data_IF_270330292631
#
_entry.id   IF_270330292631
#
_cell.length_a   1.000
_cell.length_b   1.000
_cell.length_c   1.000
_cell.angle_alpha   90.00
_cell.angle_beta   90.00
_cell.angle_gamma   90.00
#
_symmetry.space_group_name_H-M   'P 1'
#
loop_
_entity.id
_entity.type
_entity.pdbx_description
1 polymer ?
#
# COMPACT_ATOMS: atom_id res chain seq x y z
N UNK A 1 -15.19 -15.43 -5.81
CA UNK A 1 -14.47 -13.69 -5.65
C UNK A 1 -14.21 -13.12 -3.97
N UNK A 2 -12.87 -13.55 -3.54
CA UNK A 2 -13.18 -12.85 -2.04
C UNK A 2 -12.51 -11.68 -2.44
N UNK A 3 -13.13 -10.71 -1.94
CA UNK A 3 -13.41 -8.95 -1.97
C UNK A 3 -12.10 -8.59 -0.65
N UNK A 4 -11.07 -8.05 -0.78
CA UNK A 4 -10.23 -7.41 -0.14
C UNK A 4 -10.78 -6.12 -0.28
N UNK A 5 -11.61 -5.56 1.25
CA UNK A 5 -12.00 -3.92 1.29
C UNK A 5 -10.31 -3.45 2.12
N UNK A 6 -9.97 -2.13 1.80
CA UNK A 6 -8.96 -0.86 1.88
C UNK A 6 -9.89 -0.28 2.70
N UNK A 7 -9.73 -0.03 4.05
CA UNK A 7 -10.32 1.35 4.52
C UNK A 7 -9.20 2.41 5.04
N UNK A 8 -9.03 3.24 4.17
CA UNK A 8 -7.86 4.17 4.92
C UNK A 8 -8.75 5.27 5.93
N UNK A 9 -8.20 5.90 7.08
CA UNK A 9 -8.61 6.79 8.08
C UNK A 9 -7.08 7.66 8.22
N UNK A 10 -7.48 8.78 7.60
CA UNK A 10 -6.42 10.21 7.10
C UNK A 10 -7.05 11.05 8.00
N UNK A 11 -5.58 10.91 9.13
CA UNK A 11 -5.61 12.46 9.93
C UNK A 11 -4.62 13.78 9.68
N UNK A 12 -4.95 14.37 8.86
CA UNK A 12 -4.25 14.97 7.89
C UNK A 12 -4.02 16.30 8.75
N UNK A 13 -4.37 16.86 9.93
CA UNK A 13 -4.34 17.92 10.95
C UNK A 13 -3.15 17.55 11.84
N UNK A 14 -2.48 16.20 11.97
CA UNK A 14 -1.92 15.71 12.95
C UNK A 14 -0.33 16.29 12.79
N UNK A 15 0.68 15.99 13.54
CA UNK A 15 1.71 16.71 13.22
C UNK A 15 2.64 15.33 13.97
N UNK A 16 3.37 14.91 13.07
CA UNK A 16 2.98 14.41 11.61
C UNK A 16 1.73 14.39 11.30
N UNK A 17 1.39 14.27 9.71
CA UNK A 17 -0.33 13.33 9.14
C UNK A 17 0.18 12.02 9.57
N UNK A 18 -0.90 11.48 9.46
CA UNK A 18 -0.92 10.24 10.27
C UNK A 18 -1.79 9.92 9.26
N UNK A 19 -1.86 8.20 8.47
CA UNK A 19 -2.91 7.48 7.76
C UNK A 19 -3.10 6.42 8.15
N UNK A 20 -3.82 5.65 8.97
CA UNK A 20 -4.17 4.10 9.07
C UNK A 20 -4.80 3.42 8.33
N UNK A 21 -4.66 2.41 7.63
CA UNK A 21 -4.59 1.62 6.79
C UNK A 21 -5.48 0.31 7.03
N UNK A 22 -6.78 -0.13 6.88
CA UNK A 22 -7.10 -1.54 7.86
C UNK A 22 -7.39 -2.14 6.31
N UNK A 23 -7.21 -3.46 6.25
CA UNK A 23 -7.56 -4.58 5.56
C UNK A 23 -8.44 -5.66 5.99
N UNK A 24 -9.50 -5.40 5.37
CA UNK A 24 -10.35 -6.53 5.54
C UNK A 24 -10.67 -7.50 4.75
N UNK A 25 -10.57 -8.76 5.16
CA UNK A 25 -10.89 -10.04 4.22
C UNK A 25 -11.64 -10.87 4.55
N UNK A 26 -13.60 -10.68 4.40
CA UNK A 26 -14.42 -10.84 4.75
C UNK A 26 -14.56 -12.91 4.92
N UNK A 27 -13.63 -13.34 4.23
CA UNK A 27 -13.85 -14.61 3.94
C UNK A 27 -12.95 -15.24 4.92
N UNK A 28 -11.75 -14.75 5.24
CA UNK A 28 -10.81 -15.24 5.85
C UNK A 28 -10.81 -14.91 7.84
N UNK A 29 -11.17 -13.37 7.84
CA UNK A 29 -11.59 -13.07 9.44
C UNK A 29 -10.50 -12.59 9.59
N UNK A 30 -9.78 -11.82 8.36
CA UNK A 30 -8.28 -10.92 8.34
C UNK A 30 -8.36 -9.25 8.47
N UNK A 31 -8.31 -8.92 9.80
CA UNK A 31 -8.04 -7.52 10.25
C UNK A 31 -6.72 -7.13 10.36
N UNK A 32 -6.32 -6.78 9.34
CA UNK A 32 -4.53 -6.10 9.63
C UNK A 32 -4.34 -4.92 9.76
N UNK A 33 -4.30 -4.22 10.28
CA UNK A 33 -4.23 -2.62 10.91
C UNK A 33 -2.95 -2.19 10.54
N UNK A 34 -2.57 -1.38 9.67
CA UNK A 34 -1.28 -0.69 9.69
C UNK A 34 -1.49 0.81 9.99
N UNK A 35 -0.76 1.31 10.37
CA UNK A 35 -0.49 2.73 10.94
C UNK A 35 0.95 3.58 10.48
N UNK A 36 0.92 4.60 9.50
CA UNK A 36 1.77 5.24 9.07
C UNK A 36 1.99 6.86 9.20
N UNK A 37 2.92 7.35 9.36
CA UNK A 37 3.16 8.43 9.68
C UNK A 37 3.45 9.13 7.61
N UNK A 38 3.51 10.68 7.79
CA UNK A 38 3.44 11.44 6.37
C UNK A 38 5.65 11.05 6.21
N UNK A 39 5.82 10.46 5.13
CA UNK A 39 7.48 10.38 5.38
C UNK A 39 7.29 8.85 5.56
N UNK A 40 7.12 8.45 5.57
CA UNK A 40 6.94 6.75 5.84
C UNK A 40 6.75 5.76 3.89
N UNK A 41 7.62 4.58 3.50
CA UNK A 41 6.67 3.98 2.23
C UNK A 41 7.37 2.28 3.36
N UNK A 42 6.20 2.13 2.99
CA UNK A 42 6.04 0.47 3.33
C UNK A 42 5.40 -0.14 2.56
N UNK A 43 6.21 -1.63 2.41
CA UNK A 43 5.63 -2.68 1.19
C UNK A 43 4.64 -3.92 2.63
N UNK A 44 3.56 -3.71 2.25
CA UNK A 44 2.50 -4.86 2.85
C UNK A 44 2.06 -5.71 2.49
N UNK A 45 2.42 -6.98 2.91
CA UNK A 45 2.33 -8.15 2.36
C UNK A 45 0.53 -8.46 2.41
N UNK A 46 -0.21 -8.81 0.85
CA UNK A 46 -1.78 -9.06 1.02
C UNK A 46 -1.87 -10.43 1.42
N UNK A 47 -1.98 -10.96 2.81
CA UNK A 47 -2.34 -12.45 3.18
C UNK A 47 -3.36 -13.09 2.11
N UNK A 48 -2.84 -14.15 1.52
CA UNK A 48 -3.07 -15.18 0.76
C UNK A 48 -3.56 -14.63 -0.55
N UNK A 49 -3.04 -14.08 -1.31
CA UNK A 49 -3.29 -13.25 -2.39
C UNK A 49 -2.38 -13.73 -3.38
N UNK A 50 -1.80 -14.30 -4.04
CA UNK A 50 -0.78 -14.91 -4.49
C UNK A 50 -1.28 -14.54 -6.08
N UNK A 51 -0.10 -14.59 -7.23
CA UNK A 51 -0.22 -14.42 -8.76
C UNK A 51 0.00 -15.60 -8.86
N UNK A 52 -0.09 -16.55 -10.16
CA UNK A 52 0.90 -17.72 -10.26
C UNK A 52 1.40 -16.61 -11.81
N UNK A 53 3.04 -17.15 -11.79
CA UNK A 53 3.62 -16.54 -13.03
C UNK A 53 3.99 -17.59 -13.38
N UNK A 54 3.27 -17.57 -14.76
CA UNK A 54 3.95 -19.09 -15.78
C UNK A 54 5.19 -18.52 -15.82
N UNK A 55 5.81 -20.10 -15.40
CA UNK A 55 7.40 -20.82 -15.70
C UNK A 55 7.98 -20.06 -14.31
N UNK A 56 7.41 -19.41 -13.55
CA UNK A 56 8.39 -18.81 -12.32
C UNK A 56 7.84 -19.05 -11.16
N UNK A 57 6.76 -19.78 -11.14
CA UNK A 57 5.93 -20.04 -9.56
C UNK A 57 4.67 -19.08 -9.59
N UNK A 58 4.46 -18.91 -7.89
CA UNK A 58 3.61 -18.16 -7.34
C UNK A 58 4.45 -17.12 -6.93
N UNK A 59 3.79 -15.65 -7.20
CA UNK A 59 4.72 -14.12 -6.33
C UNK A 59 3.70 -14.14 -5.40
N UNK A 60 3.72 -13.69 -4.50
CA UNK A 60 2.80 -13.00 -3.39
C UNK A 60 2.54 -11.58 -3.73
N UNK A 61 1.39 -11.27 -3.38
CA UNK A 61 0.55 -9.50 -3.73
C UNK A 61 1.24 -8.71 -2.44
N UNK A 62 2.00 -7.82 -3.05
CA UNK A 62 2.05 -6.40 -2.06
C UNK A 62 1.05 -5.30 -1.69
N UNK A 63 0.72 -4.33 -1.43
CA UNK A 63 0.52 -3.36 -1.29
C UNK A 63 1.73 -2.06 -1.09
N UNK A 64 1.73 -1.28 -1.97
CA UNK A 64 2.95 0.44 -1.93
C UNK A 64 2.18 0.93 -1.46
N UNK A 65 2.43 1.47 -0.36
CA UNK A 65 1.53 2.54 0.37
C UNK A 65 2.78 3.67 0.51
N UNK A 66 2.82 4.92 -0.21
CA UNK A 66 3.74 5.92 -0.20
C UNK A 66 3.01 7.36 0.81
N UNK A 67 3.55 7.51 1.68
CA UNK A 67 2.65 8.93 2.16
C UNK A 67 3.73 10.28 2.43
N UNK A 68 3.63 10.82 1.59
CA UNK A 68 4.52 12.12 2.06
C UNK A 68 3.79 13.86 2.12
N UNK A 69 4.56 14.42 2.68
CA UNK A 69 4.29 15.91 2.80
C UNK A 69 3.54 16.06 3.68
N UNK A 70 2.18 17.45 3.78
CA UNK A 70 1.70 17.82 5.21
C UNK A 70 0.02 18.24 4.84
N UNK A 71 -0.64 19.01 5.58
CA UNK A 71 -1.87 19.40 5.60
C UNK A 71 -2.24 20.26 4.51
N UNK A 72 -1.02 21.09 3.83
CA UNK A 72 -0.97 21.81 2.65
C UNK A 72 -0.99 20.78 0.97
N UNK A 73 -0.12 19.92 1.38
CA UNK A 73 0.17 19.11 0.56
C UNK A 73 0.05 17.78 0.48
N UNK A 74 -0.26 17.11 0.73
CA UNK A 74 -0.62 15.60 1.51
C UNK A 74 -0.46 14.36 -0.13
N UNK A 75 0.63 14.01 -0.25
CA UNK A 75 0.26 13.29 -1.15
C UNK A 75 0.36 11.33 -0.93
N UNK A 76 -0.30 10.93 -1.24
CA UNK A 76 -0.90 9.70 -1.16
C UNK A 76 -1.15 8.56 -2.34
N UNK A 77 -0.63 7.63 -2.28
CA UNK A 77 -0.17 6.89 -3.55
C UNK A 77 -0.40 5.12 -3.06
N UNK A 78 -1.37 4.19 -3.31
CA UNK A 78 -1.78 3.06 -3.18
C UNK A 78 -1.29 2.56 -4.53
N UNK A 79 -0.27 1.66 -4.50
CA UNK A 79 -0.32 0.79 -5.80
C UNK A 79 -0.14 -0.85 -4.93
N UNK A 80 -0.59 -2.00 -6.07
CA UNK A 80 -0.20 -2.94 -6.13
C UNK A 80 1.02 -3.68 -6.79
N UNK A 81 1.81 -4.49 -6.40
CA UNK A 81 3.08 -5.09 -6.59
C UNK A 81 2.74 -6.32 -6.20
N UNK A 82 3.71 -7.23 -7.38
CA UNK A 82 3.79 -8.67 -7.19
C UNK A 82 5.08 -8.71 -6.73
N UNK A 83 5.51 -9.87 -5.53
CA UNK A 83 6.84 -9.95 -5.29
C UNK A 83 6.99 -10.85 -4.90
N UNK A 84 8.17 -11.92 -5.51
CA UNK A 84 8.94 -12.95 -4.86
C UNK A 84 10.29 -13.11 -3.96
N UNK A 85 9.82 -13.87 -2.84
CA UNK A 85 10.99 -13.74 -2.02
C UNK A 85 11.97 -15.14 -2.83
N UNK A 86 13.55 -13.77 -2.81
CA UNK A 86 14.44 -14.82 -3.32
C UNK A 86 15.16 -16.08 -2.27
N UNK A 87 14.75 -15.51 -0.82
CA UNK A 87 15.53 -16.05 0.27
C UNK A 87 16.09 -15.05 1.22
N UNK A 88 16.28 -15.83 1.96
CA UNK A 88 16.96 -14.57 3.53
C UNK A 88 16.22 -13.35 3.62
N UNK A 89 15.26 -13.37 3.11
CA UNK A 89 14.09 -11.93 3.42
C UNK A 89 14.26 -11.24 2.27
N UNK A 90 15.06 -11.26 1.25
CA UNK A 90 15.25 -10.61 0.09
C UNK A 90 13.96 -10.72 -0.94
N UNK A 91 13.48 -9.64 -0.81
CA UNK A 91 12.53 -9.46 -1.84
C UNK A 91 12.25 -8.74 -3.45
N UNK A 92 11.94 -9.23 -4.29
CA UNK A 92 12.14 -9.11 -5.91
C UNK A 92 10.70 -8.75 -6.09
N UNK A 93 10.60 -7.62 -6.47
CA UNK A 93 9.22 -6.75 -6.84
C UNK A 93 9.01 -7.01 -8.18
N UNK A 94 7.93 -6.88 -9.19
CA UNK A 94 7.63 -6.52 -10.35
C UNK A 94 7.97 -4.97 -10.79
N UNK A 95 8.22 -4.11 -9.77
CA UNK A 95 8.43 -2.33 -10.24
C UNK A 95 10.29 -2.50 -10.21
N UNK A 96 10.78 -3.29 -9.45
CA UNK A 96 12.48 -3.44 -9.43
C UNK A 96 12.38 -4.11 -11.04
N UNK A 97 12.04 -5.11 -12.37
CA UNK A 97 12.20 -5.47 -13.28
C UNK A 97 11.53 -4.27 -14.84
N UNK A 98 10.26 -3.91 -13.96
CA UNK A 98 9.65 -3.23 -14.93
C UNK A 98 9.18 -1.93 -14.65
N UNK A 99 9.75 -0.89 -13.62
CA UNK A 99 9.55 0.71 -13.00
C UNK A 99 8.02 1.39 -13.91
N UNK A 100 8.01 1.21 -14.96
CA UNK A 100 7.17 1.83 -16.20
C UNK A 100 5.75 1.54 -16.03
N UNK A 101 5.33 0.05 -15.68
CA UNK A 101 4.27 -0.37 -15.55
C UNK A 101 3.87 -0.87 -14.19
N UNK A 102 5.27 -0.90 -13.07
CA UNK A 102 4.66 -1.16 -11.64
C UNK A 102 5.32 -0.63 -10.47
N UNK A 103 4.47 -0.35 -9.68
CA UNK A 103 3.69 -1.01 -8.90
C UNK A 103 1.71 -0.40 -9.63
N UNK A 104 1.29 -1.34 -9.73
CA UNK A 104 -0.15 -0.73 -10.14
C UNK A 104 -1.15 -0.11 -9.57
N UNK A 105 -0.51 1.58 -9.61
CA UNK A 105 -1.04 2.48 -8.56
C UNK A 105 -2.46 2.56 -9.04
N UNK A 106 -3.41 2.20 -7.61
CA UNK A 106 -5.03 2.57 -7.56
C UNK A 106 -5.50 3.97 -7.23
N UNK A 107 -4.17 4.37 -6.58
CA UNK A 107 -4.75 5.49 -6.22
C UNK A 107 -3.41 6.92 -6.05
N UNK A 108 -3.14 7.84 -6.99
CA UNK A 108 -1.95 8.69 -6.61
C UNK A 108 -2.43 9.96 -7.02
N UNK A 109 -2.17 10.45 -5.67
CA UNK A 109 -3.17 11.81 -5.51
C UNK A 109 -2.28 12.67 -4.48
N UNK A 110 -2.28 14.13 -4.86
CA UNK A 110 -2.08 15.40 -3.71
C UNK A 110 -3.48 15.87 -3.42
N UNK A 111 -3.46 15.95 -2.07
CA UNK A 111 -4.75 16.73 -1.48
C UNK A 111 -4.08 17.78 -0.49
N UNK A 112 -4.85 18.68 -0.68
CA UNK A 112 -4.95 19.79 0.36
C UNK A 112 -6.26 20.25 1.15
N UNK A 113 -5.66 20.14 2.69
CA UNK A 113 -6.53 20.47 3.77
C UNK A 113 -6.62 21.90 4.46
N UNK A 114 -5.36 22.29 3.93
CA UNK A 114 -5.15 23.64 4.49
C UNK A 114 -6.36 24.06 4.85
N UNK A 115 -7.84 24.26 4.29
CA UNK A 115 -8.99 25.00 4.85
C UNK A 115 -9.99 24.39 5.72
N UNK A 116 -9.47 22.80 6.21
CA UNK A 116 -9.85 21.98 7.09
C UNK A 116 -9.39 21.72 8.44
N UNK A 117 -7.77 21.99 8.21
CA UNK A 117 -6.99 22.28 9.63
C UNK A 117 -6.72 23.43 10.03
N UNK A 118 -7.71 25.13 9.60
CA UNK A 118 -7.77 26.04 10.44
C UNK A 118 -8.26 26.13 12.06
#
# INVERSE_FOLDING_TARGET
MDTVGVVLDLEPCSDPATVSFEMTEATLGIDYTYSFSAGDSEMIPVPDLSVDIPGLGGAGVYMDVVISGNAESLSLSIGIDACIDMGFGVLSCASTLDAADFPIWMLDSTFDFSDVCE
#
